data_IF_416477311640
#
_entry.id   IF_416477311640
#
_cell.length_a   1.000
_cell.length_b   1.000
_cell.length_c   1.000
_cell.angle_alpha   90.00
_cell.angle_beta   90.00
_cell.angle_gamma   90.00
#
_symmetry.space_group_name_H-M   'P 1'
#
loop_
_entity.id
_entity.type
_entity.pdbx_description
1 polymer ?
#
# COMPACT_ATOMS: atom_id res chain seq x y z
N UNK A 1 25.90 15.53 -62.00
CA UNK A 1 26.37 16.87 -61.19
C UNK A 1 25.30 17.82 -60.25
N UNK A 2 25.62 17.08 -58.97
CA UNK A 2 25.22 17.77 -57.86
C UNK A 2 23.71 18.15 -57.78
N UNK A 3 22.45 17.92 -56.97
CA UNK A 3 22.49 17.66 -55.35
C UNK A 3 22.29 18.70 -54.81
N UNK A 4 20.74 19.36 -54.74
CA UNK A 4 20.11 20.61 -53.91
C UNK A 4 19.16 19.67 -52.91
N UNK A 5 19.66 20.15 -51.76
CA UNK A 5 18.87 19.34 -50.62
C UNK A 5 17.86 20.30 -49.93
N UNK A 6 16.75 20.24 -49.57
CA UNK A 6 16.48 21.24 -48.88
C UNK A 6 15.21 19.66 -48.24
N UNK A 7 14.92 19.34 -47.15
CA UNK A 7 13.68 18.55 -46.37
C UNK A 7 13.47 19.16 -45.85
N UNK A 8 12.09 19.63 -45.99
CA UNK A 8 11.35 20.51 -44.74
C UNK A 8 10.76 19.75 -43.87
N UNK A 9 10.99 21.16 -42.78
CA UNK A 9 10.11 20.70 -41.62
C UNK A 9 9.08 19.75 -41.28
N UNK A 10 9.24 19.16 -40.02
CA UNK A 10 7.86 18.41 -38.90
C UNK A 10 8.34 17.12 -38.29
N UNK A 11 8.89 16.59 -37.58
CA UNK A 11 7.95 15.69 -36.76
C UNK A 11 9.09 15.27 -35.23
N UNK A 12 8.99 16.29 -34.31
CA UNK A 12 8.76 15.74 -32.50
C UNK A 12 7.80 14.62 -32.94
N UNK A 13 8.16 13.90 -31.90
CA UNK A 13 7.87 12.69 -31.34
C UNK A 13 8.68 11.09 -31.84
N UNK A 14 9.64 10.76 -31.83
CA UNK A 14 10.01 9.53 -31.96
C UNK A 14 9.38 8.76 -30.42
N UNK A 15 8.07 8.50 -30.55
CA UNK A 15 7.52 7.65 -29.54
C UNK A 15 8.06 6.15 -29.82
N UNK A 16 8.67 5.38 -28.59
CA UNK A 16 8.54 4.44 -28.35
C UNK A 16 7.73 3.31 -28.73
N UNK A 17 8.65 2.53 -29.93
CA UNK A 17 7.56 1.29 -30.25
C UNK A 17 8.58 -0.20 -29.94
N UNK A 18 8.73 -0.73 -29.51
CA UNK A 18 9.43 -1.85 -29.33
C UNK A 18 7.95 -3.10 -29.95
N UNK A 19 8.56 -2.85 -31.60
CA UNK A 19 7.96 -4.35 -32.46
C UNK A 19 7.99 -5.58 -31.77
N UNK A 20 7.32 -6.22 -30.44
CA UNK A 20 7.33 -7.53 -30.53
C UNK A 20 5.97 -8.17 -31.52
N UNK A 21 5.72 -8.67 -31.36
CA UNK A 21 5.00 -9.78 -32.33
C UNK A 21 3.28 -9.46 -31.92
N UNK A 22 2.24 -9.94 -32.45
CA UNK A 22 0.86 -9.37 -32.79
C UNK A 22 0.43 -10.24 -31.69
N UNK A 23 0.00 -9.97 -30.91
CA UNK A 23 -1.51 -10.00 -30.10
C UNK A 23 -1.80 -11.33 -29.16
N UNK A 24 0.22 -11.26 -28.17
CA UNK A 24 -0.53 -11.72 -27.04
C UNK A 24 0.27 -10.53 -25.68
N UNK A 25 -0.57 -10.23 -24.86
CA UNK A 25 -0.19 -9.46 -23.75
C UNK A 25 1.55 -10.25 -23.63
N UNK A 26 2.38 -8.88 -23.55
CA UNK A 26 3.89 -9.49 -22.90
C UNK A 26 3.64 -9.12 -21.43
N UNK A 27 3.52 -10.67 -20.92
CA UNK A 27 3.01 -10.64 -19.30
C UNK A 27 4.76 -10.40 -19.01
N UNK A 28 5.39 -9.41 -19.25
CA UNK A 28 6.60 -8.72 -18.23
C UNK A 28 5.97 -8.74 -16.74
N UNK A 29 6.76 -9.47 -15.72
CA UNK A 29 6.99 -9.83 -14.44
C UNK A 29 7.28 -8.09 -14.27
N UNK A 30 6.35 -7.17 -13.94
CA UNK A 30 6.91 -5.85 -14.05
C UNK A 30 7.82 -5.32 -12.59
N UNK A 31 7.88 -6.34 -11.74
CA UNK A 31 8.90 -6.26 -11.08
C UNK A 31 10.44 -7.64 -10.98
N UNK A 32 10.37 -7.93 -12.00
CA UNK A 32 11.76 -8.78 -12.36
C UNK A 32 12.76 -8.10 -12.09
N UNK A 33 13.77 -8.84 -11.18
CA UNK A 33 14.62 -7.84 -10.33
C UNK A 33 14.87 -6.98 -9.33
N UNK A 34 13.22 -6.52 -8.83
CA UNK A 34 12.87 -5.63 -7.72
C UNK A 34 12.24 -6.51 -7.04
N UNK A 35 11.87 -5.88 -5.67
CA UNK A 35 11.51 -6.78 -4.21
C UNK A 35 12.15 -7.40 -3.93
N UNK A 36 13.54 -6.55 -3.69
CA UNK A 36 14.51 -7.78 -3.26
C UNK A 36 14.98 -7.54 -1.69
N UNK A 37 15.08 -7.84 -0.48
CA UNK A 37 14.96 -9.31 -0.53
C UNK A 37 13.39 -9.20 -0.66
N UNK A 38 13.33 -10.83 -1.02
CA UNK A 38 11.33 -11.18 -1.43
C UNK A 38 10.41 -11.07 0.33
N UNK A 39 10.00 -10.76 0.51
CA UNK A 39 8.38 -11.16 1.94
C UNK A 39 7.98 -12.37 1.26
N UNK A 40 7.93 -13.28 2.66
CA UNK A 40 8.04 -14.42 2.68
C UNK A 40 6.86 -14.66 3.03
N UNK A 41 6.04 -15.38 3.58
CA UNK A 41 4.25 -15.59 4.14
C UNK A 41 4.58 -16.28 5.64
N UNK A 42 5.65 -17.05 5.52
CA UNK A 42 6.16 -17.22 7.26
C UNK A 42 6.24 -15.64 8.08
N UNK A 43 6.95 -14.97 7.13
CA UNK A 43 7.44 -13.13 8.42
C UNK A 43 6.09 -12.87 8.14
N UNK A 44 5.04 -12.28 6.82
CA UNK A 44 3.60 -12.34 7.69
C UNK A 44 2.79 -12.59 8.43
N UNK A 45 3.05 -13.71 8.75
CA UNK A 45 2.09 -14.86 9.71
C UNK A 45 2.19 -14.47 11.15
N UNK A 46 4.13 -14.36 11.10
CA UNK A 46 4.62 -14.17 12.30
C UNK A 46 4.13 -12.81 12.79
N UNK A 47 4.63 -11.74 12.00
CA UNK A 47 3.64 -10.30 12.08
C UNK A 47 2.52 -10.15 12.42
N UNK A 48 1.49 -10.58 11.76
CA UNK A 48 -0.08 -11.32 12.53
C UNK A 48 0.07 -11.13 13.52
N UNK A 49 0.61 -12.27 14.35
CA UNK A 49 0.37 -13.09 15.67
C UNK A 49 1.37 -12.25 16.58
N UNK A 50 1.93 -11.30 16.02
CA UNK A 50 2.79 -10.51 17.14
C UNK A 50 1.73 -9.32 17.19
N UNK A 51 0.78 -8.87 16.26
CA UNK A 51 -0.06 -7.66 16.21
C UNK A 51 -1.44 -8.30 17.08
N UNK A 52 -1.74 -9.64 17.05
CA UNK A 52 -2.79 -10.12 17.74
C UNK A 52 -2.74 -9.96 18.65
N UNK A 53 -1.13 -10.52 19.64
CA UNK A 53 -0.56 -10.32 20.67
C UNK A 53 -0.74 -9.19 21.35
N UNK A 54 -0.58 -7.70 20.83
CA UNK A 54 -0.77 -6.71 21.82
C UNK A 54 -2.57 -6.33 22.38
N UNK A 55 -3.22 -6.84 21.63
CA UNK A 55 -4.51 -7.11 22.37
C UNK A 55 -5.77 -5.85 21.64
N UNK A 56 -4.97 -5.22 20.65
CA UNK A 56 -6.08 -3.72 20.62
C UNK A 56 -6.54 -3.91 19.02
N UNK A 57 -6.98 -5.28 18.96
CA UNK A 57 -7.83 -5.06 17.64
C UNK A 57 -8.69 -6.62 17.79
N UNK A 58 -9.80 -6.46 17.21
CA UNK A 58 -10.79 -7.63 17.17
C UNK A 58 -10.45 -8.49 16.16
N UNK A 59 -9.77 -8.32 15.26
CA UNK A 59 -9.40 -9.64 14.25
C UNK A 59 -8.30 -8.36 13.21
N UNK A 60 -6.93 -8.90 12.97
CA UNK A 60 -5.64 -8.79 11.70
C UNK A 60 -5.74 -9.53 10.59
N UNK A 61 -5.53 -9.21 9.68
CA UNK A 61 -5.40 -9.85 8.27
C UNK A 61 -4.06 -9.24 7.82
N UNK A 62 -3.05 -9.98 7.32
CA UNK A 62 -1.86 -9.85 6.53
C UNK A 62 -2.18 -9.86 5.13
N UNK A 63 -1.80 -9.60 3.90
CA UNK A 63 -1.28 -10.31 2.67
C UNK A 63 -0.81 -9.31 1.85
N UNK A 64 -0.33 -10.26 0.83
CA UNK A 64 0.77 -9.22 -0.04
C UNK A 64 0.60 -9.48 -1.34
N UNK A 65 -0.40 -7.83 -1.47
CA UNK A 65 -1.03 -7.97 -2.72
C UNK A 65 -0.37 -6.90 -4.02
N UNK A 66 0.38 -7.63 -5.13
CA UNK A 66 0.78 -6.57 -6.01
C UNK A 66 1.52 -5.41 -5.50
N UNK A 67 2.44 -6.34 -4.55
CA UNK A 67 3.74 -5.45 -3.99
C UNK A 67 4.01 -4.36 -2.67
N UNK A 68 2.37 -4.75 -2.08
CA UNK A 68 2.03 -3.73 -1.16
C UNK A 68 1.64 -4.86 -0.21
N UNK A 69 2.35 -4.72 1.09
CA UNK A 69 1.80 -5.13 2.79
C UNK A 69 0.55 -4.42 3.07
N UNK A 70 -1.03 -5.61 2.20
CA UNK A 70 -1.97 -4.86 3.12
C UNK A 70 -2.53 -5.46 4.50
N UNK A 71 -2.73 -4.61 5.73
CA UNK A 71 -3.04 -4.96 6.90
C UNK A 71 -4.48 -4.50 6.67
N UNK A 72 -5.24 -5.54 7.06
CA UNK A 72 -6.90 -5.17 7.62
C UNK A 72 -6.91 -5.16 9.15
N UNK A 73 -7.26 -4.24 9.87
CA UNK A 73 -7.37 -4.22 11.25
C UNK A 73 -8.85 -4.05 11.68
N UNK A 74 -9.57 -4.75 12.24
CA UNK A 74 -10.85 -4.55 12.45
C UNK A 74 -11.11 -4.20 14.20
N UNK A 75 -11.06 -2.85 14.82
CA UNK A 75 -11.15 -2.85 15.78
C UNK A 75 -12.87 -2.77 16.16
N UNK A 76 -12.98 -2.25 17.93
CA UNK A 76 -14.26 -2.50 18.43
C UNK A 76 -15.31 -1.17 18.07
N UNK A 77 -16.35 -2.10 17.94
CA UNK A 77 -17.37 -0.54 17.43
C UNK A 77 -17.12 1.17 18.03
N UNK A 78 -16.88 0.59 19.74
CA UNK A 78 -16.67 2.05 20.33
C UNK A 78 -15.19 3.15 20.17
N UNK A 79 -14.38 2.00 19.21
CA UNK A 79 -12.97 2.67 19.41
C UNK A 79 -13.20 4.66 18.43
N UNK A 80 -12.99 5.13 19.35
CA UNK A 80 -12.66 6.11 18.74
C UNK A 80 -11.20 6.74 17.97
N UNK A 81 -11.86 8.15 17.08
CA UNK A 81 -10.68 8.75 16.42
C UNK A 81 -9.19 8.62 16.19
N UNK A 82 -9.01 8.64 17.40
CA UNK A 82 -7.70 8.89 18.20
C UNK A 82 -7.41 7.83 18.76
N UNK A 83 -7.89 7.11 19.10
CA UNK A 83 -7.07 5.41 19.46
C UNK A 83 -7.37 5.00 18.29
N UNK A 84 -8.04 5.03 17.41
CA UNK A 84 -7.90 4.16 15.93
C UNK A 84 -6.31 4.88 15.09
N UNK A 85 -6.06 5.71 15.33
CA UNK A 85 -4.71 6.38 14.59
C UNK A 85 -3.76 5.65 15.43
N UNK A 86 -3.68 6.00 16.92
CA UNK A 86 -3.09 5.36 17.82
C UNK A 86 -2.34 3.69 17.27
N UNK A 87 -3.83 2.58 17.12
CA UNK A 87 -3.91 1.64 16.75
C UNK A 87 -2.88 1.26 15.51
N UNK A 88 -3.21 2.46 14.09
CA UNK A 88 -2.71 2.20 13.07
C UNK A 88 -1.03 1.97 12.82
N UNK A 89 -0.42 2.99 13.90
CA UNK A 89 0.66 3.30 14.19
C UNK A 89 1.68 2.33 15.17
N UNK A 90 0.91 1.52 16.01
CA UNK A 90 1.54 0.52 16.78
C UNK A 90 1.36 -0.90 15.82
N UNK A 91 0.21 -0.44 14.99
CA UNK A 91 0.30 -2.27 14.07
C UNK A 91 1.94 -1.74 13.13
N UNK A 92 1.59 -0.12 12.78
CA UNK A 92 3.26 0.00 11.50
C UNK A 92 4.40 -0.48 12.38
N UNK A 93 4.09 0.07 13.62
CA UNK A 93 5.69 -0.40 14.50
C UNK A 93 5.89 -1.64 14.43
N UNK A 94 5.06 -2.63 15.01
CA UNK A 94 5.28 -3.84 15.03
C UNK A 94 5.56 -4.68 13.47
N UNK A 95 4.85 -4.20 12.25
CA UNK A 95 5.47 -4.67 11.32
C UNK A 95 6.88 -4.42 10.74
N UNK A 96 7.28 -3.17 10.96
CA UNK A 96 8.46 -2.55 10.23
C UNK A 96 9.89 -3.15 11.29
N UNK A 97 9.16 -3.19 12.86
CA UNK A 97 10.15 -4.14 13.62
C UNK A 97 10.54 -5.34 12.69
N UNK A 98 9.67 -5.87 12.21
CA UNK A 98 10.20 -7.82 11.52
C UNK A 98 10.46 -6.87 10.45
N UNK A 99 10.26 -6.21 9.12
CA UNK A 99 10.92 -6.12 8.27
C UNK A 99 11.03 -4.76 8.19
N UNK A 100 12.15 -4.13 8.30
CA UNK A 100 12.75 -3.10 7.86
C UNK A 100 12.84 -2.34 7.35
N UNK A 101 12.22 -1.03 7.42
CA UNK A 101 11.88 0.44 6.35
C UNK A 101 12.70 0.41 5.26
N UNK A 102 14.22 0.75 5.78
CA UNK A 102 14.98 0.69 4.74
C UNK A 102 15.70 -0.85 3.69
N UNK A 103 14.72 -1.91 4.40
CA UNK A 103 15.39 -2.80 3.68
C UNK A 103 14.27 -3.41 2.79
N UNK A 104 12.99 -3.50 2.97
CA UNK A 104 11.97 -3.97 2.54
C UNK A 104 11.05 -2.51 1.96
N UNK A 105 10.66 -1.05 2.41
CA UNK A 105 9.62 -0.55 2.11
C UNK A 105 10.67 1.04 1.51
N UNK A 106 11.46 0.96 1.37
CA UNK A 106 12.22 2.39 0.43
C UNK A 106 13.19 2.09 -0.25
N UNK A 107 12.93 2.74 -1.46
CA UNK A 107 13.23 2.41 -2.81
C UNK A 107 14.69 2.52 -3.33
N UNK A 108 15.49 1.87 -3.33
CA UNK A 108 17.03 2.21 -3.35
C UNK A 108 17.69 1.47 -4.99
N UNK A 109 18.46 2.06 -5.30
CA UNK A 109 19.40 1.98 -7.05
C UNK A 109 18.28 2.06 -8.15
N UNK A 110 17.16 2.57 -8.09
CA UNK A 110 16.09 2.38 -9.33
C UNK A 110 15.75 0.98 -9.04
N UNK A 111 15.34 0.48 -8.15
CA UNK A 111 14.65 -0.95 -7.77
C UNK A 111 13.83 -0.51 -7.13
N UNK A 112 12.40 -0.60 -7.33
CA UNK A 112 10.99 -0.90 -7.01
C UNK A 112 10.96 -1.51 -5.77
N UNK A 113 10.46 -1.09 -4.62
CA UNK A 113 10.36 -1.69 -3.02
C UNK A 113 8.87 -1.89 -3.05
N UNK A 114 8.71 -2.50 -1.69
CA UNK A 114 7.08 -2.81 -1.25
C UNK A 114 6.33 -1.61 -0.69
N UNK A 115 5.58 -1.50 -0.79
CA UNK A 115 4.00 -0.42 -0.09
C UNK A 115 3.84 -0.83 1.06
N UNK A 116 3.40 -0.46 1.84
CA UNK A 116 2.85 -0.62 3.39
C UNK A 116 1.14 0.29 3.49
N UNK A 117 0.34 -0.54 3.48
CA UNK A 117 -1.19 0.04 3.45
C UNK A 117 -1.61 -0.27 4.93
N UNK A 118 -2.07 0.09 6.07
CA UNK A 118 -2.99 -0.17 7.26
C UNK A 118 -4.22 0.35 6.92
N UNK A 119 -5.24 -0.55 7.00
CA UNK A 119 -6.95 -0.04 6.49
C UNK A 119 -7.42 -0.66 8.12
N UNK A 120 -7.34 0.47 9.16
CA UNK A 120 -8.32 0.18 10.59
C UNK A 120 -9.53 0.76 10.30
N UNK A 121 -10.86 0.02 10.82
CA UNK A 121 -11.66 0.07 10.81
C UNK A 121 -13.07 -0.37 12.08
N UNK A 122 -13.94 0.77 12.68
CA UNK A 122 -14.67 0.14 13.28
C UNK A 122 -15.49 -1.09 12.75
N UNK A 123 -16.15 -1.32 11.96
CA UNK A 123 -16.77 -2.42 11.21
C UNK A 123 -16.38 -2.70 9.29
N UNK A 124 -16.67 -3.71 9.10
CA UNK A 124 -16.42 -4.06 8.14
C UNK A 124 -17.73 -3.32 6.82
N UNK A 125 -18.95 -3.74 7.37
CA UNK A 125 -19.99 -2.81 6.26
C UNK A 125 -20.69 -2.29 7.05
N UNK A 126 -20.62 -1.10 7.55
CA UNK A 126 -22.16 -0.44 8.31
C UNK A 126 -23.37 -0.81 7.12
N UNK A 127 -24.32 -1.00 8.18
CA UNK A 127 -25.49 -0.91 7.43
C UNK A 127 -26.32 0.85 7.12
N UNK A 128 -26.86 1.24 6.48
CA UNK A 128 -27.73 2.77 6.45
C UNK A 128 -27.57 3.32 7.75
N UNK A 129 -28.34 2.18 9.65
CA UNK A 129 -28.37 3.16 10.51
C UNK A 129 -27.12 3.14 11.22
N UNK A 130 -25.82 2.24 10.96
CA UNK A 130 -24.74 2.26 11.77
C UNK A 130 -23.87 3.07 11.28
N UNK A 131 -23.33 3.44 9.56
CA UNK A 131 -23.13 4.76 8.95
C UNK A 131 -22.66 5.80 9.59
N UNK A 132 -23.40 6.45 10.63
CA UNK A 132 -23.23 7.36 11.10
C UNK A 132 -21.98 7.19 12.42
N UNK A 133 -22.41 5.98 12.67
CA UNK A 133 -20.68 5.73 13.61
C UNK A 133 -19.92 4.53 13.20
N UNK A 134 -19.28 5.09 11.73
CA UNK A 134 -17.88 4.30 10.98
C UNK A 134 -17.14 5.17 10.96
N UNK A 135 -16.31 4.62 11.48
CA UNK A 135 -15.06 4.99 11.68
C UNK A 135 -13.85 4.15 10.73
N UNK A 136 -13.30 4.94 9.63
CA UNK A 136 -12.33 4.43 8.63
C UNK A 136 -10.99 5.66 8.67
N UNK A 137 -9.80 4.58 8.73
CA UNK A 137 -8.62 4.90 9.21
C UNK A 137 -7.58 4.60 8.10
N UNK A 138 -6.84 4.98 6.91
CA UNK A 138 -5.78 4.61 6.22
C UNK A 138 -4.49 4.96 7.07
N UNK A 139 -3.62 4.06 6.90
CA UNK A 139 -2.64 4.70 7.17
C UNK A 139 -1.38 3.99 6.09
N UNK A 140 -0.56 5.00 5.52
CA UNK A 140 0.28 4.00 4.45
C UNK A 140 1.72 4.93 4.24
N UNK A 141 2.31 3.79 3.89
CA UNK A 141 3.60 4.38 3.14
C UNK A 141 4.32 3.52 1.90
N UNK A 142 4.29 4.56 1.06
CA UNK A 142 4.70 3.71 0.19
C UNK A 142 6.29 4.33 -0.26
N UNK A 143 6.81 2.82 -1.31
CA UNK A 143 8.47 2.56 -1.13
C UNK A 143 9.17 4.04 -1.53
N UNK A 144 8.46 5.12 -1.74
CA UNK A 144 9.11 6.57 -2.16
C UNK A 144 8.49 7.73 -1.40
N UNK A 145 7.75 7.13 -0.60
CA UNK A 145 7.53 8.56 0.86
C UNK A 145 8.83 8.25 1.56
N UNK A 146 9.40 9.25 2.39
CA UNK A 146 10.44 9.35 3.41
C UNK A 146 9.78 8.88 4.77
N UNK A 147 7.99 9.39 4.59
CA UNK A 147 7.31 9.29 5.60
C UNK A 147 6.37 8.56 5.87
N UNK A 148 5.38 7.63 6.68
CA UNK A 148 4.19 6.91 6.82
C UNK A 148 2.97 8.49 6.58
N UNK A 149 2.02 8.08 6.01
CA UNK A 149 0.77 9.32 6.23
C UNK A 149 -0.32 8.73 6.39
N UNK A 150 -1.12 8.99 7.72
CA UNK A 150 -1.50 8.98 8.01
C UNK A 150 -3.15 9.41 7.93
N UNK A 151 -4.61 9.19 7.35
CA UNK A 151 -5.83 9.67 6.79
C UNK A 151 -6.97 9.08 7.53
N UNK A 152 -7.69 9.95 7.66
CA UNK A 152 -9.80 9.78 8.45
C UNK A 152 -10.14 9.70 6.83
N UNK A 153 -10.12 8.55 6.69
CA UNK A 153 -11.66 8.22 5.78
C UNK A 153 -12.97 8.64 6.26
N UNK A 154 -13.27 8.03 7.26
CA UNK A 154 -14.71 8.50 8.05
C UNK A 154 -14.66 8.58 9.19
N UNK A 155 -15.47 9.39 9.63
CA UNK A 155 -15.37 9.68 10.69
C UNK A 155 -16.85 9.95 11.35
N UNK A 156 -17.06 9.38 12.87
CA UNK A 156 -18.69 9.26 13.38
C UNK A 156 -19.16 10.94 12.95
N UNK A 157 -20.64 10.65 12.37
CA UNK A 157 -21.16 12.19 12.60
C UNK A 157 -22.12 12.07 13.36
N UNK A 158 -22.67 11.13 14.36
CA UNK A 158 -23.29 10.95 15.37
C UNK A 158 -22.70 11.16 16.98
N UNK A 159 -22.80 12.39 17.74
CA UNK A 159 -22.67 12.36 18.89
C UNK A 159 -22.93 11.12 19.83
N UNK A 160 -21.93 10.26 20.19
CA UNK A 160 -21.98 9.17 21.28
C UNK A 160 -23.13 9.42 22.20
N UNK A 161 -23.94 8.49 21.60
CA UNK A 161 -25.34 7.85 22.37
C UNK A 161 -24.92 7.17 23.81
#
# INVERSE_FOLDING_TARGET
>A
MFLLQFQQYSSDIQSYLATGVRGEPIIGNRFDGDLTPPIETTALETIQKNVEALGVAESVKYELETATVRINVKVLEGTDKDAIASIANQVYETTVATLPVGEYFTTSDSKKMYDIEINVYNMVKPTEEQRPNFIYYIYSKSSQQESPVGKLVSEATAPNL
#
